data_IF_620163906262
#
_entry.id   IF_620163906262
#
_cell.length_a   1.000
_cell.length_b   1.000
_cell.length_c   1.000
_cell.angle_alpha   90.00
_cell.angle_beta   90.00
_cell.angle_gamma   90.00
#
_symmetry.space_group_name_H-M   'P 1'
#
loop_
_entity.id
_entity.type
_entity.pdbx_description
1 polymer ?
#
# COMPACT_ATOMS: atom_id res chain seq x y z
N UNK A 1 26.56 -12.88 -2.71
CA UNK A 1 27.47 -12.09 -2.15
C UNK A 1 26.96 -12.10 -0.53
N UNK A 2 27.90 -12.18 0.15
CA UNK A 2 27.63 -12.17 2.15
C UNK A 2 27.67 -10.85 2.17
N UNK A 3 26.85 -10.10 2.73
CA UNK A 3 27.58 -8.87 3.44
C UNK A 3 27.23 -9.44 4.73
N UNK A 4 28.84 -9.58 4.87
CA UNK A 4 29.00 -10.11 6.53
C UNK A 4 29.45 -8.84 7.71
N UNK A 5 28.67 -6.98 7.14
CA UNK A 5 27.86 -6.17 7.90
C UNK A 5 26.78 -6.03 7.90
N UNK A 6 26.01 -6.78 9.01
CA UNK A 6 24.60 -6.68 9.34
C UNK A 6 23.99 -5.40 10.03
N UNK A 7 25.37 -4.67 9.98
CA UNK A 7 25.51 -3.00 10.59
C UNK A 7 25.16 -2.10 9.60
N UNK A 8 25.03 -2.17 8.67
CA UNK A 8 24.60 -1.07 7.72
C UNK A 8 23.02 -0.90 7.82
N UNK A 9 22.47 -1.95 8.25
CA UNK A 9 20.56 -1.39 8.14
C UNK A 9 20.41 -1.77 9.47
N UNK A 10 20.97 -0.89 10.59
CA UNK A 10 20.43 -1.19 12.26
C UNK A 10 19.41 0.28 11.80
N UNK A 11 18.28 0.29 12.23
CA UNK A 11 17.47 1.70 12.23
C UNK A 11 16.46 1.18 10.81
N UNK A 12 16.61 0.28 9.66
CA UNK A 12 15.55 0.15 8.94
C UNK A 12 14.58 -0.45 8.87
N UNK A 13 13.37 -0.43 8.62
CA UNK A 13 12.51 -1.62 8.54
C UNK A 13 12.91 -2.67 8.37
N UNK A 14 12.00 -3.89 9.75
CA UNK A 14 12.09 -4.82 9.74
C UNK A 14 11.74 -5.80 8.60
N UNK A 15 10.94 -5.30 8.15
CA UNK A 15 9.66 -5.75 6.98
C UNK A 15 11.02 -5.94 6.08
N UNK A 16 11.18 -4.49 5.78
CA UNK A 16 12.48 -4.81 4.30
C UNK A 16 13.55 -5.26 4.28
N UNK A 17 13.92 -5.13 5.93
CA UNK A 17 15.20 -6.25 5.77
C UNK A 17 15.10 -7.66 5.36
N UNK A 18 13.95 -8.53 5.92
CA UNK A 18 13.48 -9.48 5.85
C UNK A 18 13.22 -9.75 4.33
N UNK A 19 12.32 -8.97 3.39
CA UNK A 19 11.79 -9.03 1.95
C UNK A 19 13.69 -8.89 1.33
N UNK A 20 14.82 -8.00 1.18
CA UNK A 20 15.95 -8.64 0.71
C UNK A 20 16.47 -9.42 1.50
N UNK A 21 16.01 -10.48 1.92
CA UNK A 21 16.90 -11.59 2.67
C UNK A 21 16.02 -12.89 2.07
N UNK A 22 17.18 -13.47 1.54
CA UNK A 22 17.16 -15.42 1.40
C UNK A 22 17.84 -15.88 1.97
N UNK A 23 17.45 -17.08 2.66
CA UNK A 23 18.06 -18.24 3.47
C UNK A 23 19.18 -17.59 4.31
N UNK A 24 18.95 -16.84 4.81
CA UNK A 24 19.46 -16.05 6.23
C UNK A 24 20.36 -15.33 5.53
N UNK A 25 20.80 -14.83 3.90
CA UNK A 25 21.58 -13.62 3.62
C UNK A 25 20.90 -12.47 2.51
N UNK A 26 20.93 -11.61 2.72
CA UNK A 26 20.49 -10.04 2.61
C UNK A 26 21.53 -10.51 0.70
N UNK A 27 20.08 -10.53 0.06
CA UNK A 27 20.60 -10.62 -1.50
C UNK A 27 20.18 -9.39 -2.38
N UNK A 28 19.80 -7.95 -1.19
CA UNK A 28 19.60 -7.15 -1.92
C UNK A 28 19.68 -6.01 -1.12
N UNK A 29 20.10 -4.59 -1.55
CA UNK A 29 20.03 -3.42 -0.74
C UNK A 29 18.70 -3.00 -0.84
N UNK A 30 17.63 -2.89 0.77
CA UNK A 30 16.39 -2.16 0.60
C UNK A 30 16.79 -0.91 0.24
N UNK A 31 15.67 -0.45 -0.63
CA UNK A 31 15.70 1.40 -0.42
C UNK A 31 14.48 2.23 0.21
N UNK A 32 13.38 1.27 -0.93
CA UNK A 32 12.33 2.17 -0.63
C UNK A 32 10.75 1.22 -0.34
N UNK A 33 9.85 1.86 0.10
CA UNK A 33 8.82 0.65 -0.53
C UNK A 33 7.29 1.71 -0.68
N UNK A 34 6.31 0.78 -0.70
CA UNK A 34 5.73 1.55 -1.71
C UNK A 34 4.04 0.53 -0.81
N UNK A 35 3.06 1.45 -0.08
CA UNK A 35 2.10 0.45 0.63
C UNK A 35 0.62 1.32 0.31
N UNK A 36 -0.49 0.59 0.45
CA UNK A 36 -1.57 1.07 0.47
C UNK A 36 -1.90 1.97 1.56
N UNK A 37 -2.32 3.36 1.71
CA UNK A 37 -2.93 4.08 2.49
C UNK A 37 -4.19 4.73 2.46
N UNK A 38 -4.95 4.90 3.09
CA UNK A 38 -5.99 5.64 2.95
C UNK A 38 -5.73 7.53 2.98
N UNK A 39 -6.54 8.32 2.20
CA UNK A 39 -6.42 9.83 2.58
C UNK A 39 -8.09 10.42 2.23
N UNK A 40 -7.80 11.33 3.43
CA UNK A 40 -9.34 11.97 3.36
C UNK A 40 -9.52 13.92 3.36
N UNK A 41 -10.19 14.16 2.67
CA UNK A 41 -10.38 16.05 2.88
C UNK A 41 -10.47 16.03 3.86
N UNK A 42 -9.58 17.35 4.15
CA UNK A 42 -9.65 17.94 5.92
C UNK A 42 -10.91 18.81 6.21
N UNK A 43 -11.90 18.72 7.08
CA UNK A 43 -12.82 19.46 7.97
C UNK A 43 -13.80 18.85 7.36
N UNK A 44 -14.19 17.75 6.62
CA UNK A 44 -15.36 17.03 6.07
C UNK A 44 -16.01 15.95 7.10
N UNK A 45 -15.30 15.35 7.78
CA UNK A 45 -15.29 14.83 9.01
C UNK A 45 -14.48 15.08 10.94
N UNK A 46 -15.75 14.98 11.23
CA UNK A 46 -15.11 15.76 12.58
C UNK A 46 -14.23 15.14 12.96
N UNK A 47 -13.87 13.79 13.29
CA UNK A 47 -12.77 13.14 13.52
C UNK A 47 -12.42 11.92 12.72
N UNK A 48 -11.48 11.88 12.81
CA UNK A 48 -11.04 10.27 11.57
C UNK A 48 -11.81 9.11 11.42
N UNK A 49 -12.40 8.60 10.65
CA UNK A 49 -13.36 7.82 10.17
C UNK A 49 -12.45 6.14 10.54
N UNK A 50 -13.11 5.29 11.32
CA UNK A 50 -12.46 3.97 11.56
C UNK A 50 -12.54 2.97 10.82
N UNK A 51 -14.30 2.63 9.98
CA UNK A 51 -14.14 2.08 8.94
C UNK A 51 -14.67 2.64 7.95
N UNK A 52 -14.79 1.89 6.75
CA UNK A 52 -16.09 2.22 5.30
C UNK A 52 -17.39 2.28 5.51
N UNK A 53 -17.87 1.78 6.63
CA UNK A 53 -19.31 1.52 6.69
C UNK A 53 -19.28 2.94 8.03
N UNK A 54 -18.52 3.81 8.62
CA UNK A 54 -18.76 5.12 9.24
C UNK A 54 -18.50 6.00 8.30
N UNK A 55 -17.85 5.81 7.56
CA UNK A 55 -17.83 7.13 6.20
C UNK A 55 -19.25 7.01 5.82
N UNK A 56 -19.87 5.93 4.95
CA UNK A 56 -21.22 5.67 4.26
C UNK A 56 -22.45 6.44 5.57
N UNK A 57 -22.11 6.10 6.33
CA UNK A 57 -23.45 6.31 7.65
C UNK A 57 -22.81 8.29 7.82
N UNK A 58 -21.44 8.28 8.20
CA UNK A 58 -21.86 10.17 7.96
C UNK A 58 -22.38 11.04 7.17
N UNK A 59 -22.01 10.35 5.82
CA UNK A 59 -22.38 10.90 4.38
C UNK A 59 -23.96 10.96 4.58
N UNK A 60 -24.51 9.92 4.97
CA UNK A 60 -25.83 9.75 4.94
C UNK A 60 -26.62 10.99 6.04
N UNK A 61 -26.06 11.70 7.06
CA UNK A 61 -26.25 12.93 8.37
C UNK A 61 -25.57 13.75 7.84
N UNK A 62 -24.81 14.01 7.27
CA UNK A 62 -24.18 14.91 6.94
C UNK A 62 -23.57 15.14 5.20
N UNK A 63 -24.22 15.85 4.32
CA UNK A 63 -24.25 16.03 3.36
C UNK A 63 -22.88 16.02 2.89
N UNK A 64 -22.67 15.61 1.36
CA UNK A 64 -21.15 16.26 0.85
C UNK A 64 -21.33 17.47 0.54
N UNK A 65 -20.26 18.35 0.48
CA UNK A 65 -20.76 19.29 0.03
C UNK A 65 -20.58 19.53 -1.71
N UNK A 66 -21.56 20.57 -2.33
CA UNK A 66 -22.15 20.61 -3.75
C UNK A 66 -20.79 20.35 -4.70
N UNK A 67 -19.96 20.09 -4.81
CA UNK A 67 -18.98 19.65 -5.66
C UNK A 67 -18.29 17.91 -5.57
N UNK A 68 -18.54 17.57 -4.37
CA UNK A 68 -18.58 16.23 -4.51
C UNK A 68 -19.18 15.18 -5.30
N UNK A 69 -18.70 14.58 -6.11
CA UNK A 69 -19.30 13.65 -6.81
C UNK A 69 -18.69 12.26 -6.40
N UNK A 70 -17.97 11.72 -5.89
CA UNK A 70 -17.40 10.60 -5.14
C UNK A 70 -17.23 10.65 -3.22
N UNK A 71 -17.72 9.84 -3.04
CA UNK A 71 -17.60 9.57 -1.77
C UNK A 71 -16.39 9.16 -1.24
N UNK A 72 -15.75 7.82 -2.20
CA UNK A 72 -14.78 7.07 -1.90
C UNK A 72 -14.26 6.60 -3.38
N UNK A 73 -13.20 6.95 -3.90
CA UNK A 73 -12.40 6.52 -4.83
C UNK A 73 -11.49 5.66 -4.62
N UNK A 74 -10.94 4.28 -5.87
CA UNK A 74 -9.59 3.39 -5.78
C UNK A 74 -9.98 3.10 -7.22
N UNK A 75 -8.92 2.53 -7.19
CA UNK A 75 -8.54 1.78 -8.72
C UNK A 75 -9.10 0.40 -8.54
N UNK A 76 -10.13 0.13 -9.39
CA UNK A 76 -10.65 -0.89 -9.38
C UNK A 76 -10.14 -2.01 -10.36
N UNK A 77 -9.39 -1.28 -11.07
CA UNK A 77 -8.76 -2.45 -12.22
C UNK A 77 -7.21 -2.81 -11.93
N UNK A 78 -7.19 -2.46 -10.58
CA UNK A 78 -5.54 -2.79 -10.20
C UNK A 78 -6.19 -3.40 -8.64
N UNK A 79 -5.63 -5.02 -8.50
CA UNK A 79 -5.87 -5.96 -7.51
C UNK A 79 -5.01 -5.62 -6.39
N UNK A 80 -4.04 -4.26 -6.44
CA UNK A 80 -3.07 -3.54 -5.36
C UNK A 80 -4.50 -2.90 -4.11
N UNK A 81 -4.97 -2.42 -5.32
CA UNK A 81 -6.26 -1.49 -4.49
C UNK A 81 -7.28 -2.09 -3.93
N UNK A 82 -7.66 -3.49 -4.58
CA UNK A 82 -8.65 -4.29 -4.03
C UNK A 82 -8.22 -5.01 -2.64
N UNK A 83 -7.23 -5.73 -2.49
CA UNK A 83 -6.47 -6.44 -1.80
C UNK A 83 -7.14 -5.79 0.08
N UNK A 84 -7.49 -4.78 -0.05
CA UNK A 84 -7.94 -4.23 1.01
C UNK A 84 -9.35 -5.01 2.05
N UNK A 85 -9.96 -5.14 0.76
CA UNK A 85 -11.51 -5.48 0.56
C UNK A 85 -10.75 -7.63 1.28
N UNK A 86 -10.13 -7.78 1.11
CA UNK A 86 -9.71 -9.29 1.45
C UNK A 86 -8.84 -9.50 2.13
N UNK A 87 -8.09 -8.43 2.12
CA UNK A 87 -6.73 -9.02 2.76
C UNK A 87 -6.71 -9.67 3.92
N UNK A 88 -7.30 -9.89 5.14
CA UNK A 88 -7.38 -10.49 6.01
C UNK A 88 -7.90 -12.22 6.19
N UNK A 89 -8.89 -12.34 5.10
CA UNK A 89 -8.91 -13.44 4.74
C UNK A 89 -7.68 -14.31 3.96
N UNK A 90 -7.13 -13.52 3.72
CA UNK A 90 -5.91 -14.35 2.80
C UNK A 90 -4.53 -14.48 3.34
N UNK A 91 -4.14 -15.44 3.21
CA UNK A 91 -2.31 -15.67 3.97
C UNK A 91 -1.62 -16.72 3.12
N UNK A 92 -0.33 -16.11 2.49
CA UNK A 92 1.10 -16.48 1.56
C UNK A 92 1.96 -16.92 2.50
N UNK A 93 1.99 -18.44 2.28
CA UNK A 93 3.05 -19.54 3.40
C UNK A 93 3.76 -19.81 2.34
N UNK A 94 5.11 -19.61 2.71
CA UNK A 94 6.10 -20.13 1.64
C UNK A 94 6.29 -21.66 2.48
N UNK A 95 6.57 -23.02 1.40
CA UNK A 95 6.05 -23.88 1.33
C UNK A 95 7.52 -24.49 0.96
N UNK A 96 7.97 -23.79 0.10
CA UNK A 96 9.33 -24.41 -0.42
C UNK A 96 10.38 -23.13 -0.81
N UNK A 97 11.55 -23.43 -1.43
CA UNK A 97 12.33 -21.99 -1.75
C UNK A 97 11.48 -20.98 -2.49
N UNK A 98 10.79 -21.75 -3.55
CA UNK A 98 10.23 -21.17 -4.58
C UNK A 98 8.53 -21.19 -4.86
N UNK A 99 8.54 -21.70 -4.17
CA UNK A 99 6.50 -21.77 -3.98
C UNK A 99 5.93 -21.35 -2.66
N UNK A 100 5.09 -21.01 -3.07
CA UNK A 100 4.15 -20.16 -2.23
C UNK A 100 2.67 -20.59 -1.94
N UNK A 101 1.93 -21.12 -0.91
CA UNK A 101 0.55 -21.58 -0.99
C UNK A 101 0.11 -20.05 -0.30
N UNK A 102 -0.97 -20.08 -1.59
CA UNK A 102 -2.07 -18.97 -0.90
C UNK A 102 -2.96 -19.45 0.07
N UNK A 103 -3.36 -19.43 1.18
CA UNK A 103 -4.30 -20.08 1.89
C UNK A 103 -5.70 -18.97 2.07
N UNK A 104 -6.94 -19.84 2.63
CA UNK A 104 -7.59 -18.43 2.35
C UNK A 104 -8.49 -18.94 3.73
N UNK A 105 -8.59 -18.27 4.59
CA UNK A 105 -10.09 -18.52 5.65
C UNK A 105 -11.72 -18.09 4.53
N UNK A 106 -11.65 -19.27 3.86
CA UNK A 106 -13.44 -19.47 2.91
C UNK A 106 -14.51 -18.76 3.67
N UNK A 107 -14.56 -18.82 5.33
CA UNK A 107 -16.06 -17.93 6.09
C UNK A 107 -15.72 -16.90 5.72
N UNK A 108 -14.66 -16.30 6.09
CA UNK A 108 -14.13 -14.41 6.18
C UNK A 108 -14.26 -13.84 4.84
N UNK A 109 -13.38 -14.65 4.00
CA UNK A 109 -13.30 -14.26 2.30
C UNK A 109 -15.07 -14.17 1.59
N UNK A 110 -15.58 -15.01 2.00
CA UNK A 110 -16.88 -15.04 1.22
C UNK A 110 -17.47 -14.02 1.88
N UNK A 111 -17.66 -13.40 3.46
CA UNK A 111 -18.29 -12.34 4.14
C UNK A 111 -17.47 -10.93 3.42
N UNK A 112 -16.63 -10.83 3.20
CA UNK A 112 -15.60 -9.82 3.10
C UNK A 112 -15.83 -9.38 1.50
N UNK A 113 -16.65 -10.42 0.60
CA UNK A 113 -17.01 -10.10 -1.24
C UNK A 113 -18.52 -9.54 -0.85
N UNK A 114 -19.45 -10.71 -0.03
CA UNK A 114 -20.60 -10.56 0.06
C UNK A 114 -20.36 -8.68 0.96
N UNK A 115 -19.91 -8.33 1.85
CA UNK A 115 -19.37 -6.90 2.25
C UNK A 115 -19.61 -5.78 1.22
N UNK A 116 -18.33 -6.00 0.09
CA UNK A 116 -17.65 -5.48 -0.76
C UNK A 116 -18.64 -5.44 -1.73
N UNK A 117 -19.45 -6.17 -2.35
CA UNK A 117 -21.27 -6.49 -2.78
C UNK A 117 -21.76 -5.06 -2.46
N UNK A 118 -22.25 -5.39 -1.14
CA UNK A 118 -23.33 -4.18 -0.66
C UNK A 118 -22.71 -2.73 -0.80
N UNK A 119 -21.63 -2.46 -0.48
CA UNK A 119 -20.85 -1.31 -0.02
C UNK A 119 -20.47 -0.39 -1.46
N UNK A 120 -20.47 -0.85 -3.07
CA UNK A 120 -20.77 -1.05 -3.99
C UNK A 120 -21.27 0.19 -4.52
N UNK A 121 -23.20 0.08 -3.95
CA UNK A 121 -23.63 0.68 -4.16
C UNK A 121 -23.72 2.17 -3.43
N UNK A 122 -23.04 2.21 -2.58
CA UNK A 122 -22.97 3.82 -1.78
C UNK A 122 -21.54 4.21 -2.53
N UNK A 123 -21.13 3.90 -3.70
CA UNK A 123 -19.96 4.80 -4.21
C UNK A 123 -19.67 4.36 -5.96
N UNK A 124 -20.01 6.05 -6.65
CA UNK A 124 -19.95 5.64 -7.73
C UNK A 124 -19.20 5.93 -8.67
N UNK A 125 -18.92 4.34 -8.60
CA UNK A 125 -16.65 4.08 -9.53
C UNK A 125 -17.44 3.59 -10.93
N UNK A 126 -16.82 3.72 -11.65
CA UNK A 126 -17.07 3.93 -13.01
C UNK A 126 -15.90 3.00 -13.87
N UNK A 127 -15.53 1.50 -13.65
CA UNK A 127 -15.00 0.83 -13.84
C UNK A 127 -13.58 1.04 -15.25
N UNK A 128 -14.52 2.28 -16.04
CA UNK A 128 -14.25 2.09 -17.82
C UNK A 128 -13.40 3.39 -17.17
N UNK A 129 -13.40 4.41 -16.22
CA UNK A 129 -12.74 5.51 -16.50
C UNK A 129 -11.75 5.79 -15.22
N UNK A 130 -12.33 4.85 -14.34
CA UNK A 130 -11.13 4.90 -12.68
C UNK A 130 -9.55 4.76 -13.36
N UNK A 131 -9.00 5.35 -12.67
CA UNK A 131 -7.45 5.31 -12.98
C UNK A 131 -6.99 5.98 -11.90
N UNK A 132 -5.41 5.60 -10.75
CA UNK A 132 -4.97 6.56 -9.95
C UNK A 132 -4.87 8.10 -10.27
N UNK A 133 -4.31 7.89 -11.57
CA UNK A 133 -4.09 9.59 -11.84
C UNK A 133 -5.52 10.68 -12.05
N UNK A 134 -6.68 9.64 -12.37
CA UNK A 134 -8.12 10.26 -12.15
C UNK A 134 -8.51 10.56 -11.03
N UNK A 135 -8.51 9.60 -10.17
CA UNK A 135 -8.65 9.81 -8.66
C UNK A 135 -7.87 10.95 -8.04
N UNK A 136 -6.70 10.79 -8.32
CA UNK A 136 -5.37 12.10 -7.81
C UNK A 136 -5.92 13.29 -8.07
N UNK A 137 -6.86 13.56 -9.35
CA UNK A 137 -6.90 14.75 -10.12
C UNK A 137 -8.58 14.73 -9.68
N UNK A 138 -9.45 14.20 -9.35
CA UNK A 138 -10.95 14.48 -8.73
C UNK A 138 -10.37 14.59 -7.31
N UNK A 139 -9.56 13.88 -5.95
CA UNK A 139 -8.82 14.24 -4.94
C UNK A 139 -8.28 15.60 -4.94
N UNK A 140 -8.20 15.72 -5.56
CA UNK A 140 -7.61 17.46 -5.24
C UNK A 140 -8.08 18.34 -5.85
N UNK A 141 -9.40 18.32 -6.68
CA UNK A 141 -10.11 18.98 -6.83
C UNK A 141 -11.20 19.19 -6.17
N UNK A 142 -11.54 18.60 -4.97
CA UNK A 142 -12.77 18.21 -4.05
C UNK A 142 -13.67 17.44 -4.61
N UNK A 143 -13.78 16.97 -5.34
CA UNK A 143 -14.58 15.95 -6.13
C UNK A 143 -15.08 14.53 -5.57
N UNK A 144 -13.61 14.12 -4.95
CA UNK A 144 -13.66 13.39 -4.04
C UNK A 144 -13.19 12.97 -2.87
N UNK A 145 -13.77 12.92 -1.46
CA UNK A 145 -13.82 13.11 -0.50
C UNK A 145 -12.80 11.99 1.00
N UNK A 146 -12.74 10.72 -0.32
CA UNK A 146 -11.76 9.53 0.43
C UNK A 146 -10.94 9.02 -0.35
N UNK A 147 -10.16 8.37 -0.87
CA UNK A 147 -9.44 7.69 -1.37
C UNK A 147 -8.59 6.92 -0.82
N UNK A 148 -8.52 5.18 -1.71
CA UNK A 148 -7.28 4.58 -1.57
C UNK A 148 -6.32 4.73 -2.35
N UNK A 149 -5.21 5.14 -2.13
CA UNK A 149 -3.94 5.36 -2.58
C UNK A 149 -2.60 4.92 -1.93
N UNK A 150 -1.67 4.61 -2.43
CA UNK A 150 -0.68 4.25 -2.53
C UNK A 150 0.05 5.34 -2.00
N UNK A 151 1.70 4.53 -1.07
CA UNK A 151 2.34 5.99 -0.42
C UNK A 151 3.16 6.77 -1.31
N UNK A 152 3.46 6.22 -2.67
CA UNK A 152 4.13 6.66 -3.82
C UNK A 152 3.44 8.03 -4.67
N UNK A 153 2.26 7.89 -4.17
CA UNK A 153 1.27 8.68 -4.66
C UNK A 153 1.16 10.07 -3.70
N UNK A 154 1.61 10.10 -2.70
CA UNK A 154 1.13 11.24 -1.79
C UNK A 154 1.71 12.49 -2.17
N UNK A 155 3.16 12.21 -2.63
CA UNK A 155 4.25 13.61 -3.12
C UNK A 155 3.29 14.17 -4.27
N UNK A 156 1.74 13.60 -5.13
CA UNK A 156 1.03 14.27 -5.90
C UNK A 156 0.32 15.18 -5.27
N UNK A 157 -0.10 14.80 -3.63
CA UNK A 157 -1.07 15.58 -3.31
C UNK A 157 -0.54 16.72 -2.29
N UNK A 158 0.72 17.38 -2.72
CA UNK A 158 1.54 18.13 -1.81
C UNK A 158 1.06 19.62 -1.76
N UNK A 159 0.08 19.96 -2.78
CA UNK A 159 0.04 20.97 -2.78
C UNK A 159 -1.64 21.44 -2.00
N UNK A 160 -2.09 20.36 -1.54
CA UNK A 160 -3.69 20.39 -0.78
C UNK A 160 -3.32 20.11 0.58
N UNK A 161 -4.21 20.57 1.25
CA UNK A 161 -4.66 19.82 2.53
C UNK A 161 -5.87 18.58 3.04
N UNK A 162 -5.16 17.48 3.36
CA UNK A 162 -5.85 16.29 3.54
C UNK A 162 -5.33 15.54 4.59
N UNK A 163 -5.38 14.38 4.84
CA UNK A 163 -5.43 13.85 6.27
C UNK A 163 -4.88 12.44 5.54
N UNK A 164 -3.85 11.60 6.32
CA UNK A 164 -3.69 10.39 5.58
C UNK A 164 -4.03 9.71 7.25
N UNK A 165 -3.96 8.34 6.66
CA UNK A 165 -4.14 6.84 7.93
C UNK A 165 -3.99 5.89 7.25
N UNK A 166 -3.84 4.75 8.08
CA UNK A 166 -3.91 3.22 7.37
C UNK A 166 -4.87 3.09 7.09
N UNK A 167 -5.23 1.76 6.28
CA UNK A 167 -6.74 1.78 5.69
C UNK A 167 -7.70 1.12 6.67
N UNK A 168 -8.45 2.04 6.81
CA UNK A 168 -9.80 2.01 8.01
C UNK A 168 -10.49 0.28 7.79
N UNK A 169 -10.81 -0.33 8.70
CA UNK A 169 -11.85 -1.74 8.88
C UNK A 169 -12.95 -1.33 8.05
N UNK A 170 -13.61 -2.51 7.37
CA UNK A 170 -14.71 -2.18 6.35
C UNK A 170 -15.60 -2.08 7.29
N UNK A 171 -15.75 -2.93 8.18
CA UNK A 171 -17.08 -2.37 9.34
C UNK A 171 -16.39 -2.67 11.04
N UNK A 172 -17.32 -2.90 11.78
CA UNK A 172 -17.07 -3.28 13.19
C UNK A 172 -16.43 -4.71 13.24
N UNK A 173 -17.30 -5.57 12.38
CA UNK A 173 -16.99 -7.17 12.09
C UNK A 173 -15.71 -7.41 11.73
N UNK A 174 -15.92 -6.81 10.42
CA UNK A 174 -14.98 -7.25 9.28
C UNK A 174 -13.43 -6.37 9.59
N UNK A 175 -12.43 -6.35 9.81
CA UNK A 175 -11.49 -5.61 10.16
C UNK A 175 -10.28 -5.62 8.31
N UNK A 176 -9.61 -5.05 7.91
CA UNK A 176 -8.97 -4.00 6.82
C UNK A 176 -7.38 -5.00 6.99
N UNK A 177 -6.90 -4.79 5.84
CA UNK A 177 -4.96 -5.08 5.76
C UNK A 177 -4.73 -4.54 4.65
N UNK A 178 -3.89 -3.33 4.20
CA UNK A 178 -3.34 -3.10 3.19
C UNK A 178 -2.11 -4.13 2.80
N UNK A 179 -1.78 -3.83 1.64
CA UNK A 179 -0.57 -4.83 1.00
C UNK A 179 0.36 -3.72 0.53
N UNK A 180 1.71 -3.80 0.81
CA UNK A 180 3.21 -3.52 0.53
C UNK A 180 3.79 -4.18 -0.42
N UNK A 181 5.00 -3.27 -1.02
CA UNK A 181 6.28 -3.93 -1.57
C UNK A 181 7.37 -3.46 -0.99
N UNK A 182 8.28 -3.73 -1.37
CA UNK A 182 9.96 -3.21 -0.89
C UNK A 182 10.60 -3.14 -2.22
N UNK A 183 11.30 -1.89 -2.83
CA UNK A 183 12.58 -1.89 -3.83
C UNK A 183 13.98 -2.14 -3.48
N UNK A 184 14.35 -2.67 -4.01
CA UNK A 184 15.66 -3.25 -3.57
C UNK A 184 17.09 -3.19 -4.56
N UNK A 185 17.90 -2.35 -4.40
CA UNK A 185 19.35 -2.91 -5.83
C UNK A 185 19.65 -4.15 -5.42
N UNK A 186 19.76 -5.14 -6.20
CA UNK A 186 20.58 -6.17 -6.34
C UNK A 186 21.67 -5.86 -7.46
N UNK A 187 22.34 -6.71 -6.97
CA UNK A 187 24.36 -6.54 -7.53
C UNK A 187 24.20 -7.52 -8.73
N UNK A 188 24.00 -7.36 -9.97
CA UNK A 188 24.57 -8.58 -10.91
C UNK A 188 25.86 -9.19 -10.71
N UNK A 189 26.01 -10.83 -10.35
CA UNK A 189 27.16 -11.37 -10.12
C UNK A 189 27.71 -11.31 -11.28
N UNK A 190 27.46 -10.80 -12.56
CA UNK A 190 27.97 -11.25 -13.85
C UNK A 190 29.15 -9.45 -14.05
N UNK A 191 28.67 -8.70 -13.67
CA UNK A 191 29.52 -7.69 -13.22
C UNK A 191 30.73 -7.59 -12.77
N UNK A 192 31.64 -6.90 -13.83
CA UNK A 192 32.97 -6.63 -13.79
C UNK A 192 33.17 -5.90 -12.57
N UNK A 193 32.15 -4.86 -11.99
CA UNK A 193 32.63 -4.16 -10.97
C UNK A 193 31.61 -4.33 -10.03
N UNK A 194 31.68 -5.70 -9.22
CA UNK A 194 30.36 -6.30 -8.12
C UNK A 194 30.80 -5.23 -7.04
N UNK A 195 32.38 -4.71 -6.94
CA UNK A 195 32.58 -4.34 -5.37
C UNK A 195 31.64 -2.82 -5.39
N UNK A 196 31.98 -2.15 -6.57
CA UNK A 196 31.57 -1.10 -6.66
C UNK A 196 30.50 -0.42 -6.78
N UNK A 197 29.80 -1.60 -7.51
CA UNK A 197 28.01 -1.71 -7.62
C UNK A 197 27.45 -1.84 -6.28
N UNK A 198 28.06 -2.63 -5.00
CA UNK A 198 27.83 -3.19 -3.86
C UNK A 198 27.96 -1.78 -2.93
N UNK A 199 29.05 -0.47 -2.96
CA UNK A 199 29.40 0.44 -2.39
C UNK A 199 28.55 1.41 -3.09
N UNK A 200 27.97 1.26 -4.32
CA UNK A 200 26.94 2.66 -4.99
C UNK A 200 25.86 1.95 -4.31
N UNK A 201 24.91 0.92 -4.02
CA UNK A 201 24.16 0.33 -3.71
C UNK A 201 23.96 1.04 -2.22
N UNK A 202 24.74 0.60 -1.41
CA UNK A 202 24.89 0.14 0.09
C UNK A 202 25.06 2.07 0.57
N UNK A 203 25.76 3.04 -0.26
CA UNK A 203 25.88 4.55 -0.41
C UNK A 203 24.57 5.17 -0.63
N UNK A 204 23.63 4.93 -1.20
CA UNK A 204 22.36 5.30 -1.96
C UNK A 204 21.42 4.72 -0.80
N UNK A 205 21.20 3.78 -0.15
CA UNK A 205 20.14 3.04 0.92
C UNK A 205 20.41 3.65 1.50
N UNK A 206 21.57 3.74 2.40
CA UNK A 206 21.86 4.24 3.56
C UNK A 206 22.18 5.87 3.88
N UNK A 207 22.67 6.23 2.51
CA UNK A 207 23.25 7.62 3.28
C UNK A 207 22.18 8.75 2.12
N UNK A 208 21.78 8.29 1.67
CA UNK A 208 20.83 8.90 0.91
C UNK A 208 19.19 9.27 1.26
N UNK A 209 18.79 8.07 2.20
CA UNK A 209 17.82 8.24 2.86
C UNK A 209 16.72 9.99 3.73
N UNK A 210 17.24 10.51 3.91
CA UNK A 210 16.82 11.72 4.14
C UNK A 210 16.13 12.76 2.97
N UNK A 211 16.85 12.18 1.76
CA UNK A 211 16.88 12.75 0.43
C UNK A 211 15.93 11.90 -0.40
N UNK A 212 15.57 10.72 -0.22
CA UNK A 212 14.98 10.08 -1.17
C UNK A 212 13.71 10.57 -1.28
N UNK A 213 12.67 10.97 -0.62
CA UNK A 213 11.66 11.46 -0.68
C UNK A 213 11.70 13.04 -1.73
N UNK A 214 12.64 13.58 -1.27
CA UNK A 214 12.77 15.00 -2.05
C UNK A 214 12.95 14.69 -3.18
N UNK A 215 13.89 13.63 -3.64
CA UNK A 215 14.51 13.58 -4.83
C UNK A 215 13.87 12.15 -5.65
N UNK A 216 12.73 11.77 -5.28
CA UNK A 216 11.93 10.62 -6.37
C UNK A 216 10.79 10.53 -6.33
N UNK A 217 10.15 11.72 -4.88
CA UNK A 217 9.23 11.17 -4.12
C UNK A 217 8.62 9.98 -3.42
N UNK A 218 9.27 8.26 -3.55
CA UNK A 218 9.65 7.35 -2.62
C UNK A 218 10.02 7.52 -1.20
N UNK A 219 9.39 6.45 -0.11
CA UNK A 219 9.72 6.78 0.86
C UNK A 219 10.72 5.80 1.57
N UNK A 220 11.91 6.18 2.27
CA UNK A 220 12.63 5.39 2.69
C UNK A 220 12.25 4.42 3.70
N UNK A 221 13.10 3.25 3.15
CA UNK A 221 12.93 2.13 4.17
C UNK A 221 13.32 2.77 5.88
N UNK A 222 14.29 3.60 5.92
CA UNK A 222 14.42 4.26 7.27
C UNK A 222 13.52 5.72 6.91
N UNK A 223 13.00 5.35 8.54
CA UNK A 223 11.80 6.58 8.90
C UNK A 223 12.82 7.72 9.35
N UNK A 224 12.75 9.11 9.12
CA UNK A 224 13.32 10.09 8.95
C UNK A 224 13.23 10.34 10.47
N UNK A 225 14.36 11.16 11.12
CA UNK A 225 13.96 11.70 12.26
C UNK A 225 13.61 13.27 12.24
N UNK A 226 13.26 13.61 11.40
CA UNK A 226 12.45 14.43 11.20
C UNK A 226 10.73 14.13 10.04
N UNK A 227 10.92 12.96 10.08
CA UNK A 227 9.35 12.88 9.28
C UNK A 227 8.21 13.45 10.22
N UNK A 228 7.19 13.80 8.80
CA UNK A 228 6.10 14.12 9.68
C UNK A 228 4.91 13.45 9.70
N UNK A 229 3.63 13.98 10.06
CA UNK A 229 3.01 12.77 10.30
C UNK A 229 2.50 11.92 9.25
N UNK A 230 2.36 12.43 8.34
CA UNK A 230 1.81 11.66 7.12
C UNK A 230 3.00 10.85 6.35
N UNK A 231 4.12 11.37 6.84
CA UNK A 231 5.68 9.87 6.49
C UNK A 231 5.44 8.83 7.74
N UNK A 232 4.98 9.54 8.90
CA UNK A 232 5.30 7.93 9.91
C UNK A 232 3.37 7.03 9.76
N UNK A 233 3.06 7.64 9.44
CA UNK A 233 1.45 6.86 9.17
C UNK A 233 1.57 5.93 7.69
N UNK A 234 2.41 6.70 6.48
CA UNK A 234 3.14 5.73 5.36
C UNK A 234 3.92 4.96 5.86
N UNK A 235 4.91 4.77 6.92
CA UNK A 235 5.81 4.31 7.66
C UNK A 235 5.29 3.00 8.32
N UNK A 236 4.24 3.58 9.35
CA UNK A 236 3.42 2.28 9.98
C UNK A 236 2.50 1.36 9.23
N UNK A 237 1.92 2.48 7.98
CA UNK A 237 1.06 1.18 6.82
C UNK A 237 1.85 0.13 6.26
N UNK A 238 3.36 0.72 5.78
CA UNK A 238 4.24 0.08 5.29
C UNK A 238 4.44 -1.56 6.41
N UNK A 239 4.45 -1.12 7.68
CA UNK A 239 5.11 -2.23 8.59
C UNK A 239 4.05 -2.70 9.19
N UNK A 240 2.59 -2.26 9.05
CA UNK A 240 1.16 -3.18 9.07
C UNK A 240 0.72 -4.47 8.40
N UNK A 241 1.39 -3.62 7.11
CA UNK A 241 0.45 -4.58 5.70
C UNK A 241 1.28 -5.56 5.07
N UNK A 242 0.67 -6.46 4.62
CA UNK A 242 0.76 -8.04 4.18
C UNK A 242 1.92 -7.25 2.81
N UNK A 243 3.09 -7.93 2.82
CA UNK A 243 4.10 -7.82 1.97
C UNK A 243 4.03 -8.52 0.30
N UNK A 244 3.65 -8.50 -0.94
CA UNK A 244 3.36 -8.89 -1.79
C UNK A 244 4.24 -10.12 -2.22
N UNK A 245 4.22 -10.93 -2.34
CA UNK A 245 5.31 -12.15 -2.72
C UNK A 245 5.67 -11.85 -4.39
N UNK A 246 6.46 -12.24 -4.97
CA UNK A 246 7.32 -12.75 -6.11
C UNK A 246 7.26 -14.28 -6.65
N UNK A 247 5.91 -14.62 -6.65
CA UNK A 247 6.11 -16.21 -7.05
C UNK A 247 4.51 -16.29 -7.91
N UNK A 248 4.66 -17.06 -8.65
CA UNK A 248 3.59 -17.75 -9.35
C UNK A 248 2.62 -17.69 -8.77
N UNK A 249 2.43 -18.68 -7.75
CA UNK A 249 1.06 -18.86 -6.70
C UNK A 249 0.56 -17.45 -6.23
N UNK A 250 1.18 -16.59 -6.02
CA UNK A 250 0.69 -15.17 -5.70
C UNK A 250 0.27 -14.32 -7.10
N UNK A 251 1.12 -14.27 -7.84
CA UNK A 251 0.59 -13.79 -9.89
C UNK A 251 -0.96 -14.61 -9.60
N UNK A 252 -1.24 -15.83 -9.72
CA UNK A 252 -2.45 -16.49 -10.05
C UNK A 252 -3.55 -15.61 -8.42
N UNK A 253 -3.12 -15.77 -7.78
CA UNK A 253 -3.86 -14.77 -6.65
C UNK A 253 -4.80 -13.54 -7.02
N UNK A 254 -3.45 -12.85 -7.49
CA UNK A 254 -3.86 -11.59 -8.16
C UNK A 254 -4.67 -11.42 -9.12
N UNK A 255 -4.39 -11.66 -10.21
CA UNK A 255 -5.14 -11.82 -11.80
C UNK A 255 -6.58 -12.85 -10.91
N UNK A 256 -7.11 -13.73 -10.46
CA UNK A 256 -7.94 -14.46 -10.01
C UNK A 256 -8.47 -13.43 -9.08
N UNK A 257 -8.03 -12.72 -8.01
CA UNK A 257 -8.63 -11.20 -7.26
C UNK A 257 -9.16 -10.62 -8.56
N UNK A 258 -8.58 -10.11 -9.22
CA UNK A 258 -8.50 -9.11 -9.79
C UNK A 258 -10.43 -9.42 -10.94
N UNK A 259 -9.99 -10.32 -11.47
CA UNK A 259 -11.27 -11.09 -12.35
C UNK A 259 -12.72 -11.20 -11.43
N UNK A 260 -12.23 -11.62 -10.00
CA UNK A 260 -13.29 -11.75 -9.34
C UNK A 260 -13.94 -10.35 -8.36
N UNK A 261 -13.38 -9.26 -8.75
CA UNK A 261 -13.74 -7.98 -8.40
C UNK A 261 -14.51 -7.50 -9.28
N UNK A 262 -14.23 -8.13 -10.81
CA UNK A 262 -14.74 -7.60 -12.02
C UNK A 262 -16.05 -7.88 -12.28
N UNK A 263 -16.17 -8.99 -11.62
CA UNK A 263 -17.78 -10.12 -11.83
C UNK A 263 -18.44 -8.45 -11.19
N UNK A 264 -18.33 -7.99 -10.35
CA UNK A 264 -19.47 -6.78 -9.34
C UNK A 264 -19.86 -5.88 -10.47
N UNK A 265 -19.02 -5.53 -11.33
CA UNK A 265 -19.33 -4.22 -12.35
C UNK A 265 -19.26 -4.45 -13.72
#
# INVERSE_FOLDING_TARGET
MENEDGGSYEGASQKSVKASTYEDKMIGYPLSYDANVFVYQNGYFENQPESLQAIIDYSNENEPGENVEYLLEWDVNDAFYDFPFVGNSVTFEKTAPETMNVAYDEDLYQKDLEYFETILGSFSLDINSVSMDSILEHFKAGKTLCAFVNTDSLQKLDDISYSVMEIPALNEELPSIGCASTDMFVVNDFSKNTDQAADFADFVTVRLTDRLHDMSGHYSVFLSQTADDAEKTAYQAYEDAVLLPDSQDAKDFWVGLKEKIAEYF
#
